data_IF_885457036051
#
_entry.id   IF_885457036051
#
_cell.length_a   1.000
_cell.length_b   1.000
_cell.length_c   1.000
_cell.angle_alpha   90.00
_cell.angle_beta   90.00
_cell.angle_gamma   90.00
#
_symmetry.space_group_name_H-M   'P 1'
#
loop_
_entity.id
_entity.type
_entity.pdbx_description
1 polymer ?
#
# COMPACT_ATOMS: atom_id res chain seq x y z
N UNK A 1 -8.44 -15.60 9.59
CA UNK A 1 -7.30 -14.42 9.16
C UNK A 1 -7.48 -14.84 7.50
N UNK A 2 -7.42 -14.02 6.83
CA UNK A 2 -7.15 -13.74 5.19
C UNK A 2 -5.63 -13.20 4.74
N UNK A 3 -4.75 -13.33 4.31
CA UNK A 3 -3.66 -12.70 3.41
C UNK A 3 -4.10 -12.03 1.92
N UNK A 4 -4.26 -10.82 2.08
CA UNK A 4 -4.46 -10.27 0.79
C UNK A 4 -2.98 -9.33 0.49
N UNK A 5 -3.03 -9.17 -1.07
CA UNK A 5 -1.96 -9.15 -2.14
C UNK A 5 -1.91 -7.95 -2.43
N UNK A 6 -1.46 -6.61 -2.83
CA UNK A 6 -2.15 -5.70 -3.17
C UNK A 6 -0.83 -4.79 -4.54
N UNK A 7 -1.06 -4.44 -5.29
CA UNK A 7 -0.37 -3.56 -6.11
C UNK A 7 -0.83 -2.09 -6.01
N UNK A 8 -0.03 -1.34 -5.72
CA UNK A 8 -0.46 0.02 -6.09
C UNK A 8 0.84 1.29 -6.62
N UNK A 9 0.46 2.65 -7.39
CA UNK A 9 0.98 3.51 -7.90
C UNK A 9 1.42 4.62 -6.34
N UNK A 10 2.10 5.20 -6.73
CA UNK A 10 2.18 6.58 -6.27
C UNK A 10 3.35 7.83 -6.54
N UNK A 11 2.98 8.73 -6.11
CA UNK A 11 3.38 10.03 -6.44
C UNK A 11 3.95 10.10 -5.09
N UNK A 12 5.95 9.80 -5.23
CA UNK A 12 6.58 10.11 -3.81
C UNK A 12 6.77 11.38 -3.23
N UNK A 13 6.55 12.60 -3.87
CA UNK A 13 6.65 13.99 -3.70
C UNK A 13 6.46 14.06 -2.27
N UNK A 14 5.37 14.20 -1.66
CA UNK A 14 4.50 14.99 -0.53
C UNK A 14 4.98 13.42 0.13
N UNK A 15 5.35 12.41 0.31
CA UNK A 15 5.86 11.66 1.15
C UNK A 15 6.86 11.36 1.82
N UNK A 16 6.97 11.10 3.07
CA UNK A 16 8.29 11.06 3.69
C UNK A 16 8.94 9.21 3.70
N UNK A 17 8.50 8.97 2.35
CA UNK A 17 9.12 7.42 1.94
C UNK A 17 7.76 6.85 2.22
N UNK A 18 7.97 5.52 1.75
CA UNK A 18 6.59 4.52 2.30
C UNK A 18 6.99 3.94 3.80
N UNK A 19 8.14 3.72 4.51
CA UNK A 19 8.14 2.90 5.94
C UNK A 19 7.16 4.39 6.73
N UNK A 20 6.34 3.45 7.70
CA UNK A 20 5.60 3.89 8.12
C UNK A 20 6.28 5.27 9.59
N UNK A 21 6.52 5.84 9.85
CA UNK A 21 6.84 7.18 11.39
C UNK A 21 6.11 7.35 12.29
N UNK A 22 6.86 7.49 13.35
CA UNK A 22 5.57 7.28 14.69
C UNK A 22 5.69 8.64 15.04
N UNK A 23 6.66 9.41 14.43
CA UNK A 23 5.82 11.18 14.98
C UNK A 23 4.76 11.71 13.60
N UNK A 24 4.91 11.27 12.13
CA UNK A 24 4.39 11.46 11.06
C UNK A 24 3.37 9.99 10.16
N UNK A 25 2.93 9.30 11.16
CA UNK A 25 1.99 7.95 10.09
C UNK A 25 1.78 8.72 8.84
N UNK A 26 0.87 9.72 8.68
CA UNK A 26 -0.22 9.97 7.59
C UNK A 26 0.87 10.51 6.45
N UNK A 27 2.11 11.28 6.93
CA UNK A 27 2.96 11.40 5.63
C UNK A 27 3.70 10.40 5.06
N UNK A 28 3.46 9.31 5.58
CA UNK A 28 4.14 7.79 4.64
C UNK A 28 2.73 7.16 4.25
N UNK A 29 4.08 6.56 3.10
CA UNK A 29 2.76 5.70 1.87
C UNK A 29 2.32 4.49 2.95
N UNK A 30 2.93 3.89 3.62
CA UNK A 30 2.28 2.96 4.53
C UNK A 30 1.22 3.58 5.72
N UNK A 31 2.16 4.61 6.37
CA UNK A 31 0.44 4.85 7.55
C UNK A 31 -0.62 5.71 6.67
N UNK A 32 -0.53 6.10 5.29
CA UNK A 32 -1.58 6.67 4.32
C UNK A 32 -2.95 4.71 4.03
N UNK A 33 -2.23 4.02 3.30
CA UNK A 33 -2.69 2.66 3.13
C UNK A 33 -3.29 2.23 4.57
N UNK A 34 -2.61 1.75 5.77
CA UNK A 34 -2.99 1.00 6.63
C UNK A 34 -4.13 2.20 7.69
N UNK A 35 -4.48 3.67 7.28
CA UNK A 35 -5.28 4.48 7.48
C UNK A 35 -6.72 4.52 6.57
N UNK A 36 -6.47 3.64 4.93
CA UNK A 36 -7.50 3.36 4.06
C UNK A 36 -7.97 1.91 4.91
N UNK A 37 -7.34 1.01 5.25
CA UNK A 37 -7.55 -0.13 5.74
C UNK A 37 -8.45 -0.15 6.72
N UNK A 38 -8.29 0.84 7.31
CA UNK A 38 -9.25 1.08 8.65
C UNK A 38 -10.95 1.35 8.39
N UNK A 39 -10.80 1.64 7.35
CA UNK A 39 -11.84 2.00 6.77
C UNK A 39 -13.18 0.80 6.22
N UNK A 40 -12.38 -0.38 6.13
CA UNK A 40 -13.06 -1.72 6.55
C UNK A 40 -13.80 -2.21 7.47
N UNK A 41 -13.97 -1.43 8.45
CA UNK A 41 -14.61 -1.71 10.65
C UNK A 41 -13.77 -3.33 10.20
N UNK A 42 -12.68 -3.67 10.29
CA UNK A 42 -11.55 -4.90 10.68
C UNK A 42 -11.56 -4.78 12.13
N UNK A 43 -11.28 -6.38 12.74
CA UNK A 43 -11.40 -6.45 13.40
C UNK A 43 -9.79 -6.52 14.50
N UNK A 44 -8.80 -6.30 13.54
CA UNK A 44 -7.52 -6.48 13.83
C UNK A 44 -6.90 -5.00 13.36
N UNK A 45 -5.61 -4.42 13.84
CA UNK A 45 -5.25 -3.56 13.46
C UNK A 45 -4.61 -4.09 11.97
N UNK A 46 -4.72 -3.71 10.67
CA UNK A 46 -4.15 -3.61 10.12
C UNK A 46 -2.49 -3.53 9.57
N UNK A 47 -1.33 -4.00 9.40
CA UNK A 47 0.13 -4.29 9.57
C UNK A 47 0.37 -4.32 8.02
N UNK A 48 0.98 -3.57 7.42
CA UNK A 48 1.33 -3.96 5.68
C UNK A 48 2.52 -4.23 5.84
N UNK A 49 2.86 -4.80 4.65
CA UNK A 49 4.48 -5.18 4.40
C UNK A 49 4.32 -5.19 3.37
N UNK A 50 5.56 -4.19 2.60
CA UNK A 50 5.79 -3.76 1.44
C UNK A 50 6.80 -4.84 0.65
N UNK A 51 7.00 -4.71 -0.66
CA UNK A 51 7.28 -5.73 -1.38
C UNK A 51 9.14 -4.72 -1.13
N UNK A 52 9.38 -3.58 -1.61
CA UNK A 52 10.17 -2.89 -1.24
C UNK A 52 10.05 -1.28 -1.03
N UNK A 53 11.21 -0.83 -0.32
CA UNK A 53 11.31 0.23 0.60
C UNK A 53 11.69 1.44 -0.08
N UNK A 54 11.23 2.31 -0.37
CA UNK A 54 11.59 3.64 -1.22
C UNK A 54 11.53 4.65 -0.17
N UNK A 55 12.48 5.86 -0.79
CA UNK A 55 13.07 7.14 0.35
C UNK A 55 12.08 7.86 0.40
N UNK A 56 12.04 9.02 0.75
CA UNK A 56 11.17 10.95 0.98
C UNK A 56 11.49 10.79 -0.84
N UNK A 57 10.03 10.87 -1.38
CA UNK A 57 10.66 11.70 -2.93
C UNK A 57 10.11 11.11 -3.88
N UNK A 58 10.88 10.05 -3.56
CA UNK A 58 10.93 8.76 -4.60
C UNK A 58 9.46 8.04 -5.08
N UNK A 59 9.41 7.83 -6.20
CA UNK A 59 7.89 7.29 -7.10
C UNK A 59 8.04 5.81 -6.68
N UNK A 60 6.82 5.03 -7.51
CA UNK A 60 6.47 4.04 -8.05
C UNK A 60 5.45 3.92 -8.83
N UNK A 61 5.80 3.49 -9.88
CA UNK A 61 4.93 2.99 -11.13
C UNK A 61 4.21 2.03 -10.41
N UNK A 62 4.52 0.95 -9.76
CA UNK A 62 4.02 0.03 -8.88
C UNK A 62 5.35 -0.55 -7.61
N UNK A 63 4.58 -0.52 -6.71
CA UNK A 63 5.03 -1.83 -5.59
C UNK A 63 4.11 -2.26 -5.85
N UNK A 64 4.22 -3.14 -3.92
CA UNK A 64 3.20 -4.03 -3.54
C UNK A 64 3.22 -4.23 -2.49
N UNK A 65 2.43 -4.86 -1.84
CA UNK A 65 2.32 -4.98 -0.18
C UNK A 65 1.48 -6.36 -0.07
N UNK A 66 1.60 -6.94 1.11
CA UNK A 66 0.35 -8.07 1.81
C UNK A 66 0.44 -7.16 3.21
N UNK A 67 -1.07 -7.78 3.63
CA UNK A 67 -1.82 -7.41 4.81
C UNK A 67 -2.80 -8.70 4.89
N UNK A 68 -3.01 -8.76 6.43
CA UNK A 68 -3.58 -9.87 6.97
C UNK A 68 -4.86 -9.39 7.79
N UNK A 69 -5.94 -9.31 7.23
CA UNK A 69 -7.14 -9.08 7.43
C UNK A 69 -8.25 -10.09 8.22
N UNK A 70 -8.79 -9.64 9.09
CA UNK A 70 -9.88 -9.85 9.49
C UNK A 70 -11.13 -9.18 9.33
N UNK A 71 -12.09 -9.78 9.03
CA UNK A 71 -13.13 -9.40 8.70
C UNK A 71 -14.24 -9.05 10.18
N UNK A 72 -14.68 -8.13 9.98
CA UNK A 72 -15.76 -7.76 11.40
C UNK A 72 -16.48 -8.95 11.48
N UNK A 73 -17.12 -9.40 11.19
CA UNK A 73 -18.63 -10.44 11.18
C UNK A 73 -17.42 -12.18 10.72
N UNK A 74 -17.81 -12.92 12.08
CA UNK A 74 -16.99 -14.05 12.05
C UNK A 74 -17.64 -14.87 10.16
N UNK A 75 -17.05 -16.18 10.40
CA UNK A 75 -16.59 -17.12 8.67
C UNK A 75 -17.01 -16.07 7.90
N UNK A 76 -17.14 -14.41 7.88
CA UNK A 76 -16.95 -13.46 6.31
C UNK A 76 -15.53 -13.50 5.69
N UNK A 77 -15.69 -12.68 4.62
CA UNK A 77 -14.29 -12.19 3.79
C UNK A 77 -14.47 -11.52 3.32
N UNK A 78 -13.70 -10.52 3.24
CA UNK A 78 -13.93 -8.88 2.45
C UNK A 78 -13.11 -9.53 0.71
N UNK A 79 -14.22 -9.09 0.00
CA UNK A 79 -13.64 -9.63 -1.70
C UNK A 79 -12.46 -8.17 -2.05
N UNK A 80 -11.62 -8.66 -2.62
CA UNK A 80 -10.72 -7.75 -2.98
C UNK A 80 -10.72 -6.79 -4.06
N UNK A 81 -11.42 -6.80 -4.38
CA UNK A 81 -12.39 -5.77 -5.25
C UNK A 81 -12.85 -4.44 -4.21
N UNK A 82 -13.61 -4.71 -3.00
CA UNK A 82 -14.43 -4.01 -2.53
C UNK A 82 -13.27 -3.27 -1.64
N UNK A 83 -12.14 -3.95 -1.47
CA UNK A 83 -11.16 -3.43 -0.14
C UNK A 83 -10.55 -2.35 -1.37
N UNK A 84 -9.96 -2.89 -2.38
CA UNK A 84 -9.69 -1.70 -3.68
C UNK A 84 -10.16 -0.41 -3.68
N UNK A 85 -11.75 -0.56 -3.59
CA UNK A 85 -12.41 0.33 -4.06
C UNK A 85 -12.93 1.60 -2.61
N UNK A 86 -12.46 1.09 -1.42
CA UNK A 86 -12.37 1.82 -0.31
C UNK A 86 -11.16 2.10 0.04
N UNK A 87 -10.02 1.76 -0.62
CA UNK A 87 -8.25 2.01 -0.42
C UNK A 87 -8.42 3.78 -1.33
N UNK A 88 -8.91 3.22 -2.50
CA UNK A 88 -9.25 4.38 -3.94
C UNK A 88 -9.86 5.58 -3.62
N UNK A 89 -11.55 5.22 -2.61
CA UNK A 89 -11.93 6.05 -2.67
C UNK A 89 -11.34 7.28 -1.28
N UNK A 90 -10.68 6.59 -0.39
CA UNK A 90 -10.44 6.97 0.76
C UNK A 90 -9.19 8.16 0.04
N UNK A 91 -8.21 7.29 -0.63
CA UNK A 91 -7.39 8.19 -1.04
C UNK A 91 -7.41 9.33 -1.70
N UNK A 92 -8.39 9.40 -2.76
CA UNK A 92 -9.42 10.69 -3.37
C UNK A 92 -9.64 11.68 -2.35
N UNK A 93 -10.58 11.19 -1.20
CA UNK A 93 -11.14 12.31 -0.42
C UNK A 93 -10.12 12.82 0.81
N UNK A 94 -8.69 12.09 0.87
CA UNK A 94 -7.88 12.72 1.73
C UNK A 94 -6.73 13.32 0.50
N UNK A 95 -7.07 13.17 -0.19
CA UNK A 95 -5.81 14.09 -1.23
C UNK A 95 -4.67 13.52 -1.27
N UNK A 96 -4.33 12.08 -1.20
CA UNK A 96 -3.41 11.07 -1.68
C UNK A 96 -2.94 10.87 -2.57
N UNK A 97 -2.05 11.13 -3.56
CA UNK A 97 -1.20 10.36 -4.48
C UNK A 97 -0.87 9.13 -4.76
N UNK A 98 -1.60 8.03 -4.32
CA UNK A 98 -1.68 6.81 -4.42
C UNK A 98 -3.31 6.15 -4.93
N UNK A 99 -2.62 5.13 -5.73
CA UNK A 99 -3.74 4.60 -6.68
C UNK A 99 -3.25 3.08 -6.12
N UNK A 100 -4.15 1.95 -6.07
CA UNK A 100 -4.21 0.33 -5.64
C UNK A 100 -4.86 0.04 -6.68
N UNK A 101 -4.23 -0.46 -8.26
CA UNK A 101 -4.49 -1.35 -9.10
C UNK A 101 -4.67 -2.45 -9.41
N UNK A 102 -4.30 -3.52 -8.48
CA UNK A 102 -4.68 -4.99 -7.90
C UNK A 102 -5.15 -4.93 -6.64
N UNK A 103 -5.86 -6.15 -5.96
CA UNK A 103 -6.57 -6.70 -5.14
C UNK A 103 -6.10 -8.18 -5.27
N UNK A 104 -5.54 -8.98 -4.91
CA UNK A 104 -6.33 -10.55 -4.49
C UNK A 104 -5.92 -11.28 -3.11
N UNK A 105 -6.35 -12.45 -3.39
CA UNK A 105 -5.85 -13.54 -2.04
C UNK A 105 -4.76 -14.12 -1.94
N UNK A 106 -3.81 -14.25 -1.26
CA UNK A 106 -3.05 -15.04 -1.54
C UNK A 106 -2.73 -16.47 -0.42
N UNK A 107 -1.99 -17.22 -0.88
CA UNK A 107 -1.61 -18.40 0.65
C UNK A 107 -1.22 -17.57 1.70
N UNK A 108 -1.11 -18.16 3.09
CA UNK A 108 -0.83 -17.15 4.39
C UNK A 108 0.79 -17.54 4.49
N UNK A 109 1.36 -18.34 3.28
CA UNK A 109 2.59 -18.47 3.33
C UNK A 109 3.74 -17.56 2.66
N UNK A 110 2.62 -16.47 1.71
CA UNK A 110 3.24 -15.83 0.68
C UNK A 110 3.78 -14.22 1.52
N UNK A 111 4.29 -13.92 1.35
CA UNK A 111 5.62 -12.63 1.70
C UNK A 111 5.92 -11.62 0.17
N UNK A 112 5.46 -10.43 0.55
CA UNK A 112 5.91 -9.84 -1.05
C UNK A 112 7.06 -9.09 -1.23
N UNK A 113 7.99 -9.22 0.50
CA UNK A 113 9.20 -9.11 0.37
C UNK A 113 10.23 -10.25 0.07
N UNK A 114 9.81 -11.03 0.42
CA UNK A 114 10.80 -12.50 0.41
C UNK A 114 10.27 -13.00 -1.08
N UNK A 115 8.89 -13.51 -1.57
CA UNK A 115 8.68 -14.05 -2.75
C UNK A 115 9.00 -13.26 -3.73
N UNK A 116 9.40 -11.82 -3.74
CA UNK A 116 9.73 -11.28 -4.81
C UNK A 116 10.91 -11.52 -5.58
N UNK A 117 11.27 -11.93 -6.47
CA UNK A 117 12.10 -12.32 -7.71
C UNK A 117 13.29 -11.23 -7.89
N UNK A 118 12.12 -10.09 -8.38
CA UNK A 118 13.65 -8.91 -8.64
C UNK A 118 12.82 -7.19 -8.38
N UNK A 119 13.33 -6.85 -8.68
CA UNK A 119 12.86 -5.20 -7.81
C UNK A 119 13.44 -4.23 -9.29
N UNK A 120 12.67 -3.29 -10.25
CA UNK A 120 13.51 -2.70 -11.08
C UNK A 120 13.18 -1.25 -10.96
N UNK A 121 14.11 -0.31 -11.24
CA UNK A 121 14.18 1.09 -11.31
C UNK A 121 14.37 1.78 -11.91
N UNK A 122 13.65 2.89 -12.06
CA UNK A 122 14.22 3.90 -13.47
C UNK A 122 14.24 4.94 -12.81
N UNK A 123 15.50 5.50 -13.09
CA UNK A 123 15.67 7.27 -13.31
C UNK A 123 15.28 8.11 -14.70
N UNK A 124 14.69 9.19 -14.24
CA UNK A 124 15.20 9.91 -15.51
C UNK A 124 15.78 11.09 -15.11
N UNK A 125 16.61 11.12 -15.78
CA UNK A 125 17.40 12.86 -15.91
C UNK A 125 17.36 13.69 -16.48
N UNK A 126 16.74 15.04 -16.85
CA UNK A 126 16.36 16.03 -17.43
C UNK A 126 17.49 16.99 -17.39
N UNK A 127 18.13 17.10 -18.66
CA UNK A 127 19.20 18.46 -18.93
C UNK A 127 18.32 19.57 -19.19
N UNK A 128 18.82 20.53 -18.22
CA UNK A 128 18.09 21.93 -18.56
C UNK A 128 19.04 22.97 -19.31
N UNK A 129 18.81 23.86 -20.01
CA UNK A 129 19.51 25.09 -20.66
C UNK A 129 19.33 25.90 -19.60
N UNK A 130 20.47 26.53 -19.29
CA UNK A 130 20.59 27.36 -18.01
C UNK A 130 19.90 28.89 -18.80
#
# INVERSE_FOLDING_TARGET
MVKYFFRLGYKGTKYRGIQKQIDKPHETIQGAVESALLKLKLQNYPKTTFASRTHKGVHALMNAFHVDLNHSRPGEVYQPHHIKKVLNSYFIENNHEIIVTSACVVPETFHARFNCKWRSYYYRLAILNP
#
